data_IF_813907819018
#
_entry.id   IF_813907819018
#
_cell.length_a   1.000
_cell.length_b   1.000
_cell.length_c   1.000
_cell.angle_alpha   90.00
_cell.angle_beta   90.00
_cell.angle_gamma   90.00
#
_symmetry.space_group_name_H-M   'P 1'
#
loop_
_entity.id
_entity.type
_entity.pdbx_description
1 polymer ?
#
# COMPACT_ATOMS: atom_id res chain seq x y z
N UNK A 1 -26.21 18.19 27.00
CA UNK A 1 -25.25 18.01 26.09
C UNK A 1 -25.82 18.16 24.76
N UNK A 2 -27.36 18.20 24.66
CA UNK A 2 -27.83 18.17 23.65
C UNK A 2 -28.31 19.72 23.21
N UNK A 3 -28.27 20.51 23.93
CA UNK A 3 -28.54 22.02 23.08
C UNK A 3 -27.34 22.54 22.48
N UNK A 4 -26.03 22.49 23.29
CA UNK A 4 -24.75 22.44 22.30
C UNK A 4 -24.37 21.88 21.11
N UNK A 5 -24.39 20.47 20.82
CA UNK A 5 -24.76 20.17 19.67
C UNK A 5 -25.95 20.12 18.99
N UNK A 6 -26.39 20.77 19.36
CA UNK A 6 -27.64 21.37 18.37
C UNK A 6 -27.18 22.86 17.54
N UNK A 7 -26.66 23.60 18.70
CA UNK A 7 -25.99 25.25 17.94
C UNK A 7 -24.87 24.94 16.97
N UNK A 8 -23.88 23.84 17.52
CA UNK A 8 -23.16 23.37 16.83
C UNK A 8 -23.14 22.78 15.55
N UNK A 9 -24.05 21.85 15.09
CA UNK A 9 -24.88 21.61 13.85
C UNK A 9 -25.46 22.49 12.96
N UNK A 10 -26.06 23.84 13.71
CA UNK A 10 -26.82 24.47 13.22
C UNK A 10 -25.35 25.79 12.50
N UNK A 11 -24.37 25.82 13.37
CA UNK A 11 -23.38 26.57 12.85
C UNK A 11 -22.45 26.07 11.84
N UNK A 12 -22.48 24.59 11.41
CA UNK A 12 -21.86 23.57 10.38
C UNK A 12 -22.73 23.73 8.68
N UNK A 13 -24.19 24.04 9.68
CA UNK A 13 -24.93 23.73 8.43
C UNK A 13 -24.98 25.22 7.72
N UNK A 14 -24.76 26.17 8.42
CA UNK A 14 -24.47 27.59 8.23
C UNK A 14 -23.70 28.16 7.81
N UNK A 15 -22.40 27.27 7.72
CA UNK A 15 -21.19 27.44 6.93
C UNK A 15 -20.81 26.64 5.50
N UNK A 16 -21.57 25.18 5.87
CA UNK A 16 -21.86 24.42 4.80
C UNK A 16 -22.87 25.69 3.80
N UNK A 17 -23.69 26.71 4.20
CA UNK A 17 -24.77 27.61 2.92
C UNK A 17 -23.93 28.38 2.60
N UNK A 18 -22.64 28.89 3.85
CA UNK A 18 -22.42 30.03 3.63
C UNK A 18 -20.99 29.51 2.49
N UNK A 19 -20.41 28.79 2.60
CA UNK A 19 -19.26 28.16 1.34
C UNK A 19 -20.33 28.11 0.39
N UNK A 20 -20.92 27.39 0.31
CA UNK A 20 -21.82 27.01 -1.03
C UNK A 20 -22.33 28.40 -1.84
N UNK A 21 -22.88 29.82 -0.74
CA UNK A 21 -22.83 30.90 -1.53
C UNK A 21 -21.85 31.42 -2.11
N UNK A 22 -20.54 31.30 -1.60
CA UNK A 22 -19.36 31.76 -2.03
C UNK A 22 -19.29 31.40 -3.15
N UNK A 23 -19.04 30.11 -3.21
CA UNK A 23 -18.92 28.93 -4.42
C UNK A 23 -19.92 29.49 -5.36
N UNK A 24 -21.42 29.24 -5.20
CA UNK A 24 -22.58 29.90 -6.56
C UNK A 24 -22.14 30.72 -7.03
N UNK A 25 -21.72 32.30 -6.02
CA UNK A 25 -21.23 33.56 -6.90
C UNK A 25 -20.11 33.91 -8.00
N UNK A 26 -19.48 32.43 -7.30
CA UNK A 26 -18.19 32.29 -8.46
C UNK A 26 -18.42 31.04 -9.49
N UNK A 27 -19.68 30.21 -10.05
CA UNK A 27 -20.57 29.71 -10.83
C UNK A 27 -19.77 29.76 -12.20
N UNK A 28 -19.54 31.41 -12.59
CA UNK A 28 -19.60 31.84 -14.10
C UNK A 28 -17.88 31.43 -14.63
N UNK A 29 -17.02 30.78 -12.94
CA UNK A 29 -16.02 30.13 -13.55
C UNK A 29 -16.19 28.19 -13.57
N UNK A 30 -15.25 27.91 -14.27
CA UNK A 30 -15.12 26.27 -14.05
C UNK A 30 -14.91 25.39 -12.44
N UNK A 31 -14.31 27.02 -12.07
CA UNK A 31 -13.74 26.74 -10.58
C UNK A 31 -14.42 26.23 -9.91
N UNK A 32 -15.66 27.36 -9.71
CA UNK A 32 -16.65 27.25 -8.97
C UNK A 32 -17.60 26.77 -8.68
N UNK A 33 -17.56 26.19 -10.23
CA UNK A 33 -18.60 25.00 -10.38
C UNK A 33 -18.24 23.79 -9.49
N UNK A 34 -17.02 22.98 -9.82
CA UNK A 34 -16.46 22.23 -9.07
C UNK A 34 -16.26 22.06 -7.65
N UNK A 35 -15.91 23.39 -6.83
CA UNK A 35 -16.52 23.71 -5.10
C UNK A 35 -17.30 23.81 -4.96
N UNK A 36 -18.44 24.03 -5.94
CA UNK A 36 -19.79 24.01 -5.38
C UNK A 36 -20.46 22.11 -5.24
N UNK A 37 -19.80 21.22 -6.12
CA UNK A 37 -19.89 19.70 -6.19
C UNK A 37 -19.05 19.24 -5.24
N UNK A 38 -17.91 19.87 -4.70
CA UNK A 38 -17.07 19.33 -3.78
C UNK A 38 -17.65 19.09 -2.05
N UNK A 39 -18.14 20.81 -2.28
CA UNK A 39 -18.95 20.81 -0.80
C UNK A 39 -20.39 19.96 -0.65
N UNK A 40 -21.09 19.86 -1.90
CA UNK A 40 -22.26 19.56 -2.03
C UNK A 40 -21.61 17.31 -1.59
N UNK A 41 -20.88 17.11 -2.03
CA UNK A 41 -20.35 15.90 -1.88
C UNK A 41 -20.33 15.74 -0.23
N UNK A 42 -19.27 17.30 0.54
CA UNK A 42 -18.20 16.99 1.32
C UNK A 42 -19.05 17.61 2.89
N UNK A 43 -20.44 17.69 2.88
CA UNK A 43 -20.62 18.55 3.99
C UNK A 43 -20.60 18.34 4.80
N UNK A 44 -20.94 18.81 5.95
CA UNK A 44 -20.75 18.75 7.07
C UNK A 44 -21.52 17.88 8.13
N UNK A 45 -22.77 17.31 7.49
CA UNK A 45 -23.78 16.44 7.45
C UNK A 45 -23.41 14.69 8.03
N UNK A 46 -22.90 14.54 9.75
CA UNK A 46 -22.73 13.15 9.60
C UNK A 46 -23.87 12.48 9.50
N UNK A 47 -24.86 12.23 8.88
CA UNK A 47 -25.64 11.49 8.97
C UNK A 47 -25.73 10.30 8.13
N UNK A 48 -24.63 10.37 7.25
CA UNK A 48 -24.28 9.60 6.00
C UNK A 48 -23.22 9.67 4.98
N UNK A 49 -22.40 8.60 4.17
CA UNK A 49 -21.81 9.30 3.17
C UNK A 49 -22.09 10.12 2.36
N UNK A 50 -21.18 10.13 1.27
CA UNK A 50 -21.95 11.22 0.00
C UNK A 50 -22.40 10.36 -0.87
N UNK A 51 -23.65 10.90 -1.20
CA UNK A 51 -24.67 10.62 -1.61
C UNK A 51 -24.17 10.36 -3.25
N UNK A 52 -24.62 9.66 -3.69
CA UNK A 52 -23.88 8.68 -4.98
C UNK A 52 -24.28 9.94 -6.45
N UNK A 53 -24.98 10.79 -6.55
CA UNK A 53 -25.69 11.70 -7.28
C UNK A 53 -24.57 13.16 -6.75
N UNK A 54 -24.21 13.14 -5.99
CA UNK A 54 -23.12 14.87 -5.45
C UNK A 54 -21.38 13.58 -5.98
N UNK A 55 -21.48 12.11 -5.81
CA UNK A 55 -20.06 11.65 -6.25
C UNK A 55 -19.66 11.96 -8.09
N UNK A 56 -20.88 11.23 -8.44
CA UNK A 56 -21.27 11.63 -10.18
C UNK A 56 -21.00 12.19 -10.45
N UNK A 57 -21.00 14.02 -9.71
CA UNK A 57 -21.16 14.54 -10.38
C UNK A 57 -20.25 15.83 -10.17
N UNK A 58 -19.51 15.12 -9.12
CA UNK A 58 -17.48 15.73 -9.42
C UNK A 58 -16.99 14.68 -9.80
N UNK A 59 -16.98 13.64 -10.68
CA UNK A 59 -16.60 12.95 -11.35
C UNK A 59 -16.68 12.92 -12.87
N UNK A 60 -17.99 13.51 -13.20
CA UNK A 60 -18.03 13.99 -14.43
C UNK A 60 -17.47 15.46 -14.41
N UNK A 61 -17.37 16.46 -13.57
CA UNK A 61 -16.69 17.57 -13.69
C UNK A 61 -15.47 17.16 -13.47
N UNK A 62 -14.63 16.43 -13.10
CA UNK A 62 -13.28 15.88 -13.48
C UNK A 62 -12.73 15.43 -15.16
N UNK A 63 -14.07 14.87 -15.62
CA UNK A 63 -13.83 14.54 -17.12
C UNK A 63 -13.11 15.17 -17.50
N UNK A 64 -13.01 16.81 -17.29
CA UNK A 64 -13.07 17.21 -18.47
C UNK A 64 -11.78 17.24 -19.12
N UNK A 65 -10.70 18.65 -19.27
CA UNK A 65 -9.90 19.02 -19.39
C UNK A 65 -8.51 18.19 -18.39
N UNK A 66 -7.10 18.36 -18.69
CA UNK A 66 -6.49 18.29 -17.73
C UNK A 66 -6.51 19.10 -16.53
N UNK A 67 -6.60 20.28 -17.35
CA UNK A 67 -7.05 21.54 -16.43
C UNK A 67 -8.42 21.54 -15.08
N UNK A 68 -9.34 20.80 -15.62
CA UNK A 68 -10.52 20.62 -14.89
C UNK A 68 -10.46 19.55 -14.17
N UNK A 69 -9.43 18.56 -14.40
CA UNK A 69 -9.14 17.53 -13.39
C UNK A 69 -8.18 17.86 -12.37
N UNK A 70 -7.32 18.95 -12.66
CA UNK A 70 -6.09 20.03 -11.66
C UNK A 70 -7.12 20.23 -11.02
N UNK A 71 -7.62 21.04 -11.24
CA UNK A 71 -8.92 22.13 -10.01
C UNK A 71 -9.49 20.89 -9.28
N UNK A 72 -10.34 20.01 -9.92
CA UNK A 72 -10.86 19.01 -9.20
C UNK A 72 -10.23 18.66 -7.98
N UNK A 73 -8.61 17.80 -8.24
CA UNK A 73 -7.97 17.22 -6.86
C UNK A 73 -7.36 18.65 -6.38
N UNK A 74 -7.05 19.95 -6.68
CA UNK A 74 -6.63 20.67 -5.71
C UNK A 74 -7.94 21.40 -4.77
N UNK A 75 -9.43 21.15 -5.58
CA UNK A 75 -9.99 21.56 -4.59
C UNK A 75 -10.96 20.59 -3.43
N UNK A 76 -10.87 19.65 -3.97
CA UNK A 76 -10.44 18.53 -2.68
C UNK A 76 -9.42 18.01 -1.75
N UNK A 77 -8.23 18.41 -2.09
CA UNK A 77 -7.17 18.30 -1.38
C UNK A 77 -7.48 20.00 -0.32
N UNK A 78 -7.73 20.86 -1.00
CA UNK A 78 -7.84 22.16 -0.17
C UNK A 78 -8.81 21.68 1.46
N UNK A 79 -9.81 21.39 0.34
CA UNK A 79 -11.48 20.47 1.10
C UNK A 79 -11.10 19.80 2.61
N UNK A 80 -9.88 18.74 2.38
CA UNK A 80 -9.42 17.55 2.99
C UNK A 80 -8.44 18.76 4.21
N UNK A 81 -7.82 19.29 3.40
CA UNK A 81 -6.32 19.98 4.57
C UNK A 81 -7.02 21.20 5.63
N UNK A 82 -8.29 21.70 4.77
CA UNK A 82 -8.45 22.78 6.02
C UNK A 82 -9.43 22.76 6.63
N UNK A 83 -10.23 21.30 6.59
CA UNK A 83 -11.73 20.96 7.48
C UNK A 83 -10.93 20.33 8.76
N UNK A 84 -11.08 21.12 9.95
CA UNK A 84 -11.18 19.87 11.29
C UNK A 84 -12.17 19.17 11.97
N UNK A 85 -13.12 18.44 10.90
CA UNK A 85 -14.52 17.97 11.16
C UNK A 85 -13.90 16.47 10.73
N UNK A 86 -14.48 15.56 11.22
CA UNK A 86 -13.90 14.35 10.65
C UNK A 86 -15.09 13.85 9.60
N UNK A 87 -16.02 13.93 9.92
CA UNK A 87 -17.32 14.13 8.97
C UNK A 87 -17.14 14.07 7.55
N UNK A 88 -16.36 15.34 7.63
CA UNK A 88 -15.89 15.90 6.01
C UNK A 88 -14.82 15.26 5.88
N UNK A 89 -13.78 15.04 6.35
CA UNK A 89 -12.62 14.32 6.43
C UNK A 89 -12.94 13.25 5.26
N UNK A 90 -13.69 12.38 6.01
CA UNK A 90 -14.13 10.63 5.31
C UNK A 90 -14.37 10.99 4.36
N UNK A 91 -15.70 12.03 4.21
CA UNK A 91 -16.73 12.36 3.07
C UNK A 91 -15.28 12.60 1.65
N UNK A 92 -14.09 13.39 2.00
CA UNK A 92 -13.36 13.65 1.00
C UNK A 92 -12.86 12.45 0.70
N UNK A 93 -12.41 11.70 1.87
CA UNK A 93 -11.39 10.48 1.40
C UNK A 93 -12.59 9.49 0.45
N UNK A 94 -13.64 9.37 1.00
CA UNK A 94 -14.61 8.33 -0.05
C UNK A 94 -14.67 8.75 -1.51
N UNK A 95 -14.52 9.96 -1.59
CA UNK A 95 -14.76 10.80 -3.40
C UNK A 95 -13.35 10.28 -3.70
N UNK A 96 -12.11 10.78 -2.83
CA UNK A 96 -11.02 10.44 -3.44
C UNK A 96 -10.29 8.59 -3.79
N UNK A 97 -11.27 8.23 -2.70
CA UNK A 97 -11.38 6.28 -3.46
C UNK A 97 -12.73 6.42 -4.57
N UNK A 98 -13.74 7.49 -4.76
CA UNK A 98 -14.38 7.16 -5.86
C UNK A 98 -13.68 7.69 -7.36
N UNK A 99 -13.23 8.31 -7.07
CA UNK A 99 -12.27 9.05 -8.18
C UNK A 99 -10.72 8.07 -8.41
N UNK A 100 -10.16 7.04 -7.70
CA UNK A 100 -9.28 5.86 -7.58
C UNK A 100 -10.22 4.95 -8.29
N UNK A 101 -11.15 4.43 -8.16
CA UNK A 101 -12.37 3.82 -8.43
C UNK A 101 -12.53 3.59 -9.83
N UNK A 102 -13.17 5.16 -9.98
CA UNK A 102 -14.13 5.10 -10.95
C UNK A 102 -13.96 6.38 -12.18
N UNK A 103 -12.87 7.45 -11.47
CA UNK A 103 -12.66 8.38 -12.25
C UNK A 103 -11.66 8.13 -13.78
N UNK A 104 -11.91 9.29 -14.37
CA UNK A 104 -11.27 8.60 -16.09
C UNK A 104 -9.91 8.76 -15.77
N UNK A 105 -9.15 8.01 -16.26
CA UNK A 105 -7.67 8.21 -16.73
C UNK A 105 -6.97 9.49 -16.54
N UNK A 106 -7.91 10.31 -16.92
CA UNK A 106 -6.78 12.13 -16.59
C UNK A 106 -7.01 12.46 -15.77
N UNK A 107 -8.11 12.37 -14.31
CA UNK A 107 -8.43 12.88 -13.46
C UNK A 107 -7.11 11.83 -12.39
N UNK A 108 -7.35 10.52 -12.36
CA UNK A 108 -6.69 9.30 -11.82
C UNK A 108 -5.19 10.26 -12.08
N UNK A 109 -4.62 10.35 -13.52
CA UNK A 109 -3.48 10.75 -13.58
C UNK A 109 -3.33 11.99 -12.92
N UNK A 110 -4.16 12.62 -11.90
CA UNK A 110 -3.81 14.01 -11.66
C UNK A 110 -3.52 13.65 -10.65
N UNK A 111 -4.58 12.87 -10.08
CA UNK A 111 -4.36 12.51 -8.46
C UNK A 111 -3.21 11.58 -8.13
N UNK A 112 -2.44 10.90 -8.99
CA UNK A 112 -1.08 10.15 -9.04
C UNK A 112 0.31 11.21 -8.07
N UNK A 113 0.10 12.63 -9.63
CA UNK A 113 0.94 13.26 -9.38
C UNK A 113 1.03 14.73 -8.39
N UNK A 114 -0.21 14.41 -7.32
CA UNK A 114 -0.79 15.82 -6.67
C UNK A 114 0.42 15.89 -5.68
N UNK A 115 1.05 17.11 -5.28
CA UNK A 115 0.53 18.52 -5.67
C UNK A 115 1.33 18.51 -6.95
N UNK A 116 0.95 19.27 -8.10
CA UNK A 116 1.88 19.25 -9.25
C UNK A 116 3.45 19.95 -9.19
N UNK A 117 3.44 20.19 -7.85
CA UNK A 117 4.98 21.08 -7.47
C UNK A 117 6.03 19.68 -7.01
N UNK A 118 5.66 18.43 -7.00
CA UNK A 118 6.10 17.45 -6.74
C UNK A 118 6.26 17.28 -5.23
N UNK A 119 5.34 16.92 -4.36
CA UNK A 119 5.45 16.76 -3.37
C UNK A 119 5.00 14.67 -3.02
N UNK A 120 5.27 14.22 -1.65
CA UNK A 120 4.79 12.85 -1.64
C UNK A 120 3.82 12.55 -0.06
N UNK A 121 2.94 11.86 0.22
CA UNK A 121 2.45 11.80 1.29
C UNK A 121 1.34 12.72 1.55
N UNK A 122 0.86 13.15 0.11
CA UNK A 122 -0.72 14.61 0.10
C UNK A 122 -1.76 14.02 0.70
N UNK A 123 -1.88 12.63 1.14
CA UNK A 123 -2.68 12.02 2.07
C UNK A 123 -2.20 12.00 3.80
N UNK A 124 -1.19 12.42 4.12
CA UNK A 124 -0.99 12.39 5.34
C UNK A 124 -1.39 12.90 6.35
N UNK A 125 -2.51 12.23 7.18
CA UNK A 125 -3.24 13.20 7.64
C UNK A 125 -2.95 12.65 9.12
N UNK A 126 -1.59 12.09 9.64
CA UNK A 126 -1.29 11.14 11.16
C UNK A 126 -1.61 12.09 12.51
N UNK A 127 -1.60 13.16 12.25
CA UNK A 127 -1.77 14.30 13.28
C UNK A 127 -3.32 14.94 13.21
N UNK A 128 -4.24 14.30 12.22
CA UNK A 128 -5.57 14.96 12.28
C UNK A 128 -6.40 14.30 13.21
N UNK A 129 -7.13 15.48 13.62
CA UNK A 129 -7.89 15.10 15.06
C UNK A 129 -9.25 15.91 15.22
N UNK A 130 -10.63 15.38 15.54
CA UNK A 130 -11.64 16.18 15.86
C UNK A 130 -11.99 16.00 17.36
N UNK A 131 -11.57 17.31 18.05
CA UNK A 131 -11.94 17.27 19.38
C UNK A 131 -13.47 17.79 20.30
N UNK A 132 -14.83 18.19 18.88
CA UNK A 132 -15.73 17.68 19.10
C UNK A 132 -16.54 17.04 19.64
N UNK A 133 -16.29 15.75 19.98
CA UNK A 133 -16.72 15.07 20.66
C UNK A 133 -16.50 13.42 20.89
N UNK A 134 -16.40 12.77 22.00
CA UNK A 134 -16.20 11.19 21.75
C UNK A 134 -15.80 10.37 20.18
N UNK A 135 -17.39 10.44 19.97
CA UNK A 135 -17.40 9.67 18.62
C UNK A 135 -16.65 10.16 17.33
N UNK A 136 -16.37 11.23 17.40
CA UNK A 136 -15.62 12.44 16.55
C UNK A 136 -14.02 12.09 16.31
N UNK A 137 -13.79 12.03 18.05
CA UNK A 137 -12.24 11.80 18.13
C UNK A 137 -11.78 10.35 17.44
N UNK A 138 -12.78 9.13 17.46
CA UNK A 138 -12.61 8.02 17.74
C UNK A 138 -12.64 7.92 15.75
N UNK A 139 -13.96 8.73 15.45
CA UNK A 139 -14.28 8.51 14.00
C UNK A 139 -12.62 9.26 13.20
N UNK A 140 -11.68 10.16 13.95
CA UNK A 140 -10.54 10.60 13.85
C UNK A 140 -10.13 9.17 13.25
N UNK A 141 -8.93 8.09 13.84
CA UNK A 141 -8.78 7.29 13.87
C UNK A 141 -8.72 6.87 12.50
N UNK A 142 -10.56 6.55 12.22
CA UNK A 142 -10.38 6.01 10.70
C UNK A 142 -10.17 7.15 9.42
N UNK A 143 -9.82 8.52 9.97
CA UNK A 143 -9.49 9.23 8.98
C UNK A 143 -8.13 9.10 8.47
N UNK A 144 -7.12 8.91 9.64
CA UNK A 144 -6.14 8.71 9.91
C UNK A 144 -5.56 7.39 8.76
N UNK A 145 -6.37 6.33 9.47
CA UNK A 145 -6.29 5.04 8.72
C UNK A 145 -6.76 5.13 7.61
N UNK A 146 -8.22 5.88 6.76
CA UNK A 146 -7.82 5.74 5.58
C UNK A 146 -7.71 6.23 4.51
N UNK A 147 -7.00 7.68 5.04
CA UNK A 147 -6.14 8.22 4.23
C UNK A 147 -4.92 7.19 3.83
N UNK A 148 -4.09 6.69 4.62
CA UNK A 148 -3.15 5.81 4.92
C UNK A 148 -3.20 4.97 3.67
N UNK A 149 -4.62 4.03 4.03
CA UNK A 149 -4.74 2.76 3.11
C UNK A 149 -5.06 3.63 1.69
N UNK A 150 -5.99 5.04 1.35
CA UNK A 150 -5.31 5.17 0.05
C UNK A 150 -4.35 5.75 -0.46
N UNK A 151 -3.14 6.09 -0.01
CA UNK A 151 -1.89 6.90 0.39
C UNK A 151 -1.36 5.64 -0.66
N UNK A 152 -1.42 4.25 -0.30
CA UNK A 152 -0.87 3.25 -0.30
C UNK A 152 -1.51 2.41 -1.57
N UNK A 153 -2.77 2.65 -1.72
CA UNK A 153 -3.15 2.14 -2.91
C UNK A 153 -2.67 2.75 -4.29
N UNK A 154 -2.52 4.12 -3.74
CA UNK A 154 -2.10 4.83 -4.83
C UNK A 154 -0.36 4.52 -5.06
N UNK A 155 0.36 4.18 -3.82
CA UNK A 155 1.95 3.91 -4.17
C UNK A 155 1.90 2.67 -5.10
N UNK A 156 1.14 1.67 -5.01
CA UNK A 156 1.01 0.00 -5.01
C UNK A 156 0.40 0.32 -6.81
N UNK A 157 -0.64 1.44 -7.03
CA UNK A 157 -1.31 1.44 -8.29
C UNK A 157 0.10 1.73 -9.22
N UNK A 158 1.17 2.80 -8.83
CA UNK A 158 2.32 3.04 -9.18
C UNK A 158 3.68 1.94 -10.08
N UNK A 159 3.34 0.80 -8.91
CA UNK A 159 4.28 -0.19 -8.74
C UNK A 159 3.93 -1.11 -9.72
N UNK A 160 2.51 -1.28 -9.81
CA UNK A 160 1.97 -2.37 -11.04
C UNK A 160 1.57 -1.75 -12.54
N UNK A 161 1.75 -0.17 -12.59
CA UNK A 161 1.19 0.63 -13.56
C UNK A 161 -0.08 0.64 -13.98
N UNK A 162 -0.58 -0.05 -13.32
CA UNK A 162 -2.27 0.56 -13.28
C UNK A 162 -3.15 0.59 -12.01
N UNK A 163 -4.08 1.32 -12.53
CA UNK A 163 -4.86 1.61 -10.94
C UNK A 163 -5.87 -0.11 -11.08
N UNK A 164 -5.63 -0.33 -9.48
CA UNK A 164 -6.85 -1.71 -9.64
C UNK A 164 -7.81 -1.50 -9.78
N UNK A 165 -8.65 -0.18 -9.82
CA UNK A 165 -10.53 0.01 -9.26
C UNK A 165 -10.45 0.64 -10.78
N UNK A 166 -9.88 1.19 -11.61
CA UNK A 166 -9.97 1.05 -12.85
C UNK A 166 -9.88 -0.43 -13.80
N UNK A 167 -11.61 -0.50 -13.28
CA UNK A 167 -11.92 -1.47 -14.50
C UNK A 167 -12.35 -0.98 -16.09
N UNK A 168 -11.48 -1.66 -17.19
CA UNK A 168 -11.72 -2.09 -17.98
C UNK A 168 -12.94 -2.85 -17.75
N UNK A 169 -14.08 -3.25 -18.02
CA UNK A 169 -14.93 -4.02 -17.50
C UNK A 169 -14.59 -5.34 -19.38
N UNK A 170 -13.57 -5.27 -19.60
CA UNK A 170 -13.06 -5.65 -20.95
C UNK A 170 -11.24 -6.46 -20.89
N UNK A 171 -11.37 -6.64 -20.30
CA UNK A 171 -9.89 -7.66 -19.80
C UNK A 171 -10.12 -8.88 -19.48
N UNK A 172 -10.02 -9.79 -20.08
CA UNK A 172 -10.33 -10.94 -20.21
C UNK A 172 -9.33 -11.47 -18.96
N UNK A 173 -9.84 -12.58 -18.08
CA UNK A 173 -9.02 -13.29 -17.07
C UNK A 173 -7.77 -13.86 -18.04
N UNK A 174 -7.93 -13.83 -19.22
CA UNK A 174 -6.89 -14.52 -20.16
C UNK A 174 -5.46 -13.48 -20.18
N UNK A 175 -6.26 -12.34 -20.42
CA UNK A 175 -5.14 -10.99 -20.66
C UNK A 175 -4.20 -11.10 -19.31
N UNK A 176 -5.14 -11.20 -18.37
CA UNK A 176 -4.20 -10.86 -16.96
C UNK A 176 -3.25 -12.22 -16.32
N UNK A 177 -3.58 -13.17 -17.09
CA UNK A 177 -2.85 -14.82 -16.65
C UNK A 177 -1.67 -14.61 -17.91
N UNK A 178 -1.95 -14.20 -19.09
CA UNK A 178 -0.84 -13.73 -20.15
C UNK A 178 0.01 -12.61 -19.88
N UNK A 179 -0.24 -11.67 -18.98
CA UNK A 179 0.60 -10.65 -18.60
C UNK A 179 1.49 -11.35 -17.06
N UNK A 180 1.15 -11.92 -16.17
CA UNK A 180 1.02 -12.22 -15.20
C UNK A 180 2.59 -13.51 -15.92
N UNK A 181 2.69 -14.17 -16.65
CA UNK A 181 3.45 -15.41 -17.22
C UNK A 181 4.47 -14.23 -18.28
N UNK A 182 4.32 -13.15 -18.88
CA UNK A 182 4.87 -12.42 -19.27
C UNK A 182 6.29 -11.55 -18.36
N UNK A 183 6.07 -12.09 -17.07
CA UNK A 183 6.69 -11.21 -15.70
C UNK A 183 8.32 -11.76 -15.50
N UNK A 184 8.83 -11.19 -15.36
CA UNK A 184 9.91 -11.84 -14.36
C UNK A 184 9.73 -12.57 -12.91
N UNK A 185 10.40 -13.31 -12.61
CA UNK A 185 10.55 -13.85 -10.95
C UNK A 185 10.41 -12.70 -9.95
N UNK A 186 11.64 -12.33 -10.29
CA UNK A 186 11.67 -10.65 -9.73
C UNK A 186 10.54 -9.32 -9.51
N UNK A 187 9.87 -9.19 -10.64
CA UNK A 187 9.07 -8.47 -10.33
C UNK A 187 7.91 -9.05 -10.13
N UNK A 188 7.14 -10.53 -10.66
CA UNK A 188 6.07 -10.73 -9.37
C UNK A 188 6.19 -11.07 -8.12
N UNK A 189 7.60 -11.11 -7.62
CA UNK A 189 8.09 -10.85 -5.97
C UNK A 189 7.87 -9.71 -5.70
N UNK A 190 8.32 -8.82 -6.64
CA UNK A 190 8.25 -7.11 -5.91
C UNK A 190 6.55 -6.75 -5.83
N UNK A 191 5.62 -6.97 -6.90
CA UNK A 191 4.26 -6.94 -7.39
C UNK A 191 3.68 -7.82 -6.14
N UNK A 192 4.15 -8.99 -5.19
CA UNK A 192 3.38 -9.50 -4.37
C UNK A 192 3.55 -8.83 -2.98
N UNK A 193 5.29 -8.65 -2.95
CA UNK A 193 5.01 -7.99 -1.77
C UNK A 193 4.38 -6.42 -1.63
N UNK A 194 4.06 -5.76 -2.55
CA UNK A 194 3.22 -4.21 -2.39
C UNK A 194 1.86 -4.70 -2.32
N UNK A 195 1.38 -5.80 -2.76
CA UNK A 195 -0.18 -6.22 -2.48
C UNK A 195 0.06 -6.68 -0.91
N UNK A 196 0.82 -7.63 -0.87
CA UNK A 196 0.67 -7.48 1.21
C UNK A 196 0.95 -6.46 1.83
N UNK A 197 1.42 -5.66 1.15
CA UNK A 197 1.32 -3.96 2.21
C UNK A 197 0.39 -3.62 2.36
N UNK A 198 -0.48 -3.49 1.32
CA UNK A 198 -1.81 -3.18 1.57
C UNK A 198 -2.74 -4.12 2.32
N UNK A 199 -2.97 -5.65 2.21
CA UNK A 199 -3.22 -6.41 2.88
C UNK A 199 -2.62 -6.45 4.26
N UNK A 200 -1.29 -6.16 4.50
CA UNK A 200 -1.70 -5.40 5.94
C UNK A 200 -1.90 -3.98 6.74
N UNK A 201 -1.94 -2.91 5.71
CA UNK A 201 -2.62 -1.98 6.12
C UNK A 201 -3.93 -2.20 6.37
N UNK A 202 -4.81 -2.80 5.77
CA UNK A 202 -6.23 -3.40 5.56
C UNK A 202 -6.30 -3.89 7.24
N UNK A 203 -5.23 -4.82 7.51
CA UNK A 203 -5.47 -5.97 8.42
C UNK A 203 -5.08 -4.40 10.20
N UNK A 204 -4.50 -3.22 9.69
CA UNK A 204 -4.62 -2.53 11.04
C UNK A 204 -5.27 -1.49 10.86
N UNK A 205 -7.20 -1.81 10.46
CA UNK A 205 -8.17 -1.18 10.63
C UNK A 205 -8.38 -0.91 12.38
N UNK A 206 -8.67 0.43 12.14
CA UNK A 206 -9.00 0.63 14.17
C UNK A 206 -10.33 -0.40 14.34
N UNK A 207 -10.01 -1.12 15.78
CA UNK A 207 -10.60 -1.81 16.44
C UNK A 207 -11.98 -1.00 17.10
N UNK A 208 -12.81 0.00 16.29
CA UNK A 208 -13.72 0.32 17.19
C UNK A 208 -15.51 -0.44 16.38
N UNK A 209 -16.00 -1.69 17.27
CA UNK A 209 -16.91 -2.38 16.66
C UNK A 209 -18.53 -1.18 17.35
N UNK A 210 -18.04 -0.32 17.75
CA UNK A 210 -19.07 0.51 18.03
C UNK A 210 -19.60 1.13 16.97
N UNK A 211 -18.42 1.63 16.04
CA UNK A 211 -18.40 2.98 15.29
C UNK A 211 -18.60 1.94 13.41
N UNK A 212 -18.38 0.49 13.39
CA UNK A 212 -19.44 -0.45 12.29
C UNK A 212 -20.33 0.59 11.77
N UNK A 213 -21.44 0.60 13.18
CA UNK A 213 -22.99 1.55 13.24
C UNK A 213 -22.77 3.12 12.48
N UNK A 214 -21.72 3.36 12.66
CA UNK A 214 -21.85 4.62 11.89
C UNK A 214 -21.70 4.51 9.97
N UNK A 215 -22.80 5.26 9.39
CA UNK A 215 -22.75 4.75 8.46
C UNK A 215 -21.80 5.06 7.34
N UNK A 216 -20.91 6.53 7.67
CA UNK A 216 -19.47 6.67 7.45
C UNK A 216 -18.67 5.40 7.29
N UNK A 217 -18.53 5.07 8.34
CA UNK A 217 -17.42 3.85 8.67
C UNK A 217 -17.71 2.38 8.21
N UNK A 218 -19.26 2.30 7.84
CA UNK A 218 -19.76 1.11 7.53
C UNK A 218 -19.25 1.30 5.56
N UNK A 219 -19.32 2.62 5.36
CA UNK A 219 -19.39 2.92 3.38
C UNK A 219 -17.78 2.77 3.53
N UNK A 220 -16.65 3.09 3.95
CA UNK A 220 -15.41 2.61 4.45
C UNK A 220 -14.82 1.74 4.26
N UNK A 221 -15.36 0.68 5.32
CA UNK A 221 -15.10 -0.70 4.93
C UNK A 221 -15.75 -0.94 3.99
N UNK A 222 -17.04 -0.68 3.39
CA UNK A 222 -17.62 -1.64 2.42
C UNK A 222 -16.65 -1.56 0.94
N UNK A 223 -16.20 0.04 1.00
CA UNK A 223 -15.38 0.11 -0.51
C UNK A 223 -13.50 -0.39 -0.32
N UNK A 224 -13.09 -0.78 0.95
CA UNK A 224 -12.18 -1.30 1.24
C UNK A 224 -12.14 -2.24 0.78
N UNK A 225 -13.35 -2.81 1.66
CA UNK A 225 -13.63 -4.75 1.61
C UNK A 225 -13.99 -5.17 0.08
N UNK A 226 -14.29 -3.96 -1.42
CA UNK A 226 -14.24 -4.03 -2.95
C UNK A 226 -12.90 -4.32 -3.47
N UNK A 227 -12.14 -3.19 -3.15
CA UNK A 227 -10.71 -3.05 -3.23
C UNK A 227 -9.97 -4.96 -2.70
N UNK A 228 -10.08 -5.22 -1.17
CA UNK A 228 -9.23 -6.57 -0.86
C UNK A 228 -9.59 -7.71 -1.82
N UNK A 229 -11.20 -7.22 -2.56
CA UNK A 229 -11.51 -8.85 -3.24
C UNK A 229 -10.63 -8.68 -4.29
N UNK A 230 -10.39 -7.45 -5.27
CA UNK A 230 -9.26 -7.60 -6.20
C UNK A 230 -7.77 -7.88 -5.57
N UNK A 231 -7.45 -7.06 -4.97
CA UNK A 231 -6.02 -7.78 -3.70
C UNK A 231 -5.76 -9.13 -3.90
N UNK A 232 -6.84 -10.00 -3.61
CA UNK A 232 -6.66 -11.43 -2.98
C UNK A 232 -7.24 -11.94 -4.47
N UNK A 233 -7.66 -11.28 -5.33
CA UNK A 233 -7.45 -12.18 -6.69
C UNK A 233 -5.98 -11.80 -7.57
N UNK A 234 -5.40 -10.57 -7.54
CA UNK A 234 -4.02 -10.30 -7.81
C UNK A 234 -2.92 -11.17 -7.26
N UNK A 235 -3.09 -11.21 -5.45
CA UNK A 235 -2.36 -12.14 -5.16
C UNK A 235 -2.53 -13.32 -5.61
N UNK A 236 -3.46 -14.32 -5.52
CA UNK A 236 -4.12 -15.72 -6.00
C UNK A 236 -3.42 -15.76 -7.59
N UNK A 237 -3.04 -14.55 -8.35
CA UNK A 237 -2.13 -15.16 -9.52
C UNK A 237 -0.88 -15.31 -9.47
N UNK A 238 -0.19 -14.04 -8.85
CA UNK A 238 0.98 -14.00 -8.42
C UNK A 238 1.58 -15.59 -7.87
N UNK A 239 0.50 -15.77 -6.56
CA UNK A 239 1.33 -16.90 -5.83
C UNK A 239 1.32 -18.04 -6.39
N UNK A 240 0.02 -18.34 -7.88
CA UNK A 240 0.00 -19.58 -8.04
C UNK A 240 1.27 -19.73 -9.24
N UNK A 241 1.65 -18.27 -10.11
CA UNK A 241 2.89 -18.33 -11.15
C UNK A 241 4.12 -18.68 -10.27
N UNK A 242 4.42 -18.05 -8.71
CA UNK A 242 5.39 -18.55 -8.22
C UNK A 242 5.77 -19.64 -8.29
N UNK A 243 4.83 -19.96 -7.48
CA UNK A 243 4.43 -22.01 -7.35
C UNK A 243 5.14 -22.88 -8.31
N UNK A 244 4.39 -22.43 -9.47
CA UNK A 244 4.71 -23.11 -10.66
C UNK A 244 6.39 -22.86 -11.17
N UNK A 245 7.00 -21.79 -10.75
CA UNK A 245 7.96 -21.06 -10.96
C UNK A 245 9.04 -21.33 -9.99
N UNK A 246 8.93 -22.34 -8.67
CA UNK A 246 9.71 -22.44 -7.96
C UNK A 246 10.86 -23.42 -7.64
N UNK A 247 11.06 -23.87 -8.54
CA UNK A 247 11.99 -24.84 -8.86
C UNK A 247 13.39 -24.13 -9.67
N UNK A 248 12.99 -23.30 -9.85
CA UNK A 248 14.00 -22.31 -11.14
C UNK A 248 14.43 -20.92 -9.96
N UNK A 249 13.83 -20.94 -9.26
CA UNK A 249 13.98 -19.43 -8.17
C UNK A 249 15.47 -19.91 -7.31
N UNK A 250 15.68 -18.49 -7.31
CA UNK A 250 17.38 -18.55 -6.43
C UNK A 250 16.83 -18.34 -4.73
N UNK A 251 17.33 -18.46 -3.95
CA UNK A 251 17.77 -18.63 -2.60
C UNK A 251 16.99 -17.28 -2.15
N UNK A 252 17.43 -16.07 -2.35
CA UNK A 252 16.84 -15.15 -2.18
C UNK A 252 15.24 -14.48 -2.41
N UNK A 253 15.01 -15.22 -4.34
CA UNK A 253 13.78 -15.31 -4.20
C UNK A 253 12.85 -15.90 -3.70
N UNK A 254 13.32 -17.07 -3.30
CA UNK A 254 12.76 -17.82 -2.80
C UNK A 254 11.94 -17.50 -1.48
N UNK A 255 13.36 -16.85 -0.49
CA UNK A 255 12.71 -16.86 0.78
C UNK A 255 11.98 -15.14 0.66
N UNK A 256 12.48 -13.98 -0.38
CA UNK A 256 11.34 -13.19 -0.39
C UNK A 256 10.13 -13.34 -0.61
N UNK A 257 9.69 -14.36 -1.01
CA UNK A 257 8.25 -14.89 -1.54
C UNK A 257 7.72 -15.60 -0.51
N UNK A 258 8.60 -16.74 0.49
CA UNK A 258 8.21 -17.19 1.78
C UNK A 258 7.74 -15.98 3.14
N UNK A 259 8.79 -14.81 2.81
CA UNK A 259 8.42 -14.13 4.02
C UNK A 259 6.83 -13.10 3.43
N UNK A 260 6.96 -12.63 2.28
CA UNK A 260 5.95 -12.03 1.84
C UNK A 260 4.30 -13.00 2.26
N UNK A 261 4.33 -14.09 1.86
CA UNK A 261 3.68 -14.88 2.23
C UNK A 261 2.75 -15.30 3.56
N UNK A 262 3.78 -15.46 4.86
CA UNK A 262 4.47 -14.93 5.92
C UNK A 262 3.34 -14.01 6.39
N UNK A 263 3.81 -13.00 5.74
CA UNK A 263 3.20 -10.98 6.60
C UNK A 263 1.56 -11.82 6.24
N UNK A 264 1.29 -11.65 5.08
CA UNK A 264 0.04 -12.05 4.65
C UNK A 264 -0.95 -13.29 5.36
N UNK A 265 -0.25 -13.84 5.35
CA UNK A 265 -1.34 -14.79 6.64
C UNK A 265 -0.96 -14.60 8.24
N UNK A 266 -0.35 -13.89 8.93
CA UNK A 266 -0.67 -12.92 9.86
C UNK A 266 -1.64 -12.07 9.89
N UNK A 267 -1.84 -11.34 8.59
CA UNK A 267 -3.25 -10.57 8.69
C UNK A 267 -4.43 -11.19 8.51
N UNK A 268 -4.21 -12.87 8.16
CA UNK A 268 -5.76 -13.39 8.41
C UNK A 268 -6.75 -13.41 9.31
N UNK A 269 -6.33 -13.37 10.43
CA UNK A 269 -7.50 -13.35 11.65
C UNK A 269 -7.96 -11.81 11.81
N UNK A 270 -7.08 -10.78 11.90
CA UNK A 270 -7.16 -9.42 11.54
C UNK A 270 -8.34 -8.91 10.53
N UNK A 271 -8.17 -9.56 9.21
CA UNK A 271 -9.02 -9.42 8.02
C UNK A 271 -10.70 -10.27 7.79
N UNK A 272 -9.95 -11.49 8.84
CA UNK A 272 -11.03 -12.23 8.56
C UNK A 272 -12.57 -11.10 9.37
N UNK A 273 -12.10 -10.77 10.63
CA UNK A 273 -12.96 -10.06 11.23
C UNK A 273 -13.56 -8.65 10.77
N UNK A 274 -12.52 -7.95 9.93
CA UNK A 274 -12.88 -6.62 9.29
C UNK A 274 -14.28 -6.89 8.66
N UNK A 275 -14.07 -8.12 7.33
CA UNK A 275 -15.23 -8.00 6.77
C UNK A 275 -16.00 -9.54 6.88
N UNK A 276 -16.05 -10.38 8.24
CA UNK A 276 -17.20 -11.19 8.60
C UNK A 276 -16.89 -11.92 7.73
N UNK A 277 -15.90 -12.58 6.96
CA UNK A 277 -15.41 -13.08 5.53
C UNK A 277 -15.39 -14.41 5.87
N UNK A 278 -15.60 -15.34 6.96
CA UNK A 278 -14.61 -16.42 7.46
C UNK A 278 -14.74 -17.38 6.08
N UNK A 279 -15.96 -17.75 5.66
CA UNK A 279 -15.65 -18.96 4.69
C UNK A 279 -15.45 -18.85 3.25
N UNK A 280 -15.54 -17.28 2.77
CA UNK A 280 -15.02 -17.56 1.09
C UNK A 280 -13.71 -17.40 0.83
N UNK A 281 -12.86 -17.42 1.71
CA UNK A 281 -11.55 -17.41 1.12
C UNK A 281 -10.59 -18.83 1.37
N UNK A 282 -10.98 -19.37 1.92
CA UNK A 282 -10.53 -20.77 2.36
C UNK A 282 -9.41 -21.21 1.46
N UNK A 283 -9.91 -21.78 -0.30
CA UNK A 283 -9.39 -21.93 -1.21
C UNK A 283 -7.67 -21.25 -1.39
N UNK A 284 -7.85 -19.28 -0.81
CA UNK A 284 -6.48 -18.48 -1.49
C UNK A 284 -5.95 -19.34 -0.56
N UNK A 285 -5.95 -19.58 1.16
CA UNK A 285 -5.10 -19.62 2.31
C UNK A 285 -4.71 -20.99 1.81
N UNK A 286 -5.36 -22.12 1.39
CA UNK A 286 -5.46 -23.35 0.99
C UNK A 286 -3.90 -23.11 -0.04
N UNK A 287 -4.13 -22.26 -0.66
CA UNK A 287 -3.05 -22.40 -2.33
C UNK A 287 -1.71 -21.40 -1.45
N UNK A 288 -1.82 -20.88 -0.68
CA UNK A 288 -0.78 -20.13 0.10
C UNK A 288 -0.06 -20.99 0.84
N UNK A 289 -1.01 -21.36 1.58
CA UNK A 289 -0.07 -23.12 2.53
C UNK A 289 0.45 -23.89 1.83
N UNK A 290 0.36 -24.30 0.41
CA UNK A 290 0.86 -25.31 0.08
C UNK A 290 2.08 -24.38 -0.81
N UNK A 291 1.77 -23.30 -1.62
CA UNK A 291 2.87 -22.69 -1.96
C UNK A 291 3.80 -22.02 -0.98
N UNK A 292 3.92 -22.02 -0.03
CA UNK A 292 4.41 -21.51 1.34
C UNK A 292 6.04 -23.22 1.21
N UNK A 293 5.08 -23.87 1.63
CA UNK A 293 5.16 -25.40 2.37
C UNK A 293 6.22 -25.72 1.04
N UNK A 294 5.74 -25.89 -0.43
CA UNK A 294 6.88 -25.90 -1.17
C UNK A 294 8.21 -25.10 -1.95
N UNK A 295 8.30 -24.12 -1.41
CA UNK A 295 9.19 -23.08 -1.27
C UNK A 295 9.79 -23.12 -0.10
N UNK A 296 9.74 -23.53 1.21
CA UNK A 296 10.38 -23.64 2.32
C UNK A 296 11.04 -25.28 2.06
N UNK A 297 10.39 -25.86 1.31
CA UNK A 297 11.02 -27.50 1.21
C UNK A 297 12.30 -27.21 0.04
N UNK A 298 11.93 -26.21 -1.11
CA UNK A 298 13.32 -25.89 -1.78
C UNK A 298 14.42 -25.47 -0.94
N UNK A 299 13.92 -24.44 -0.51
CA UNK A 299 14.65 -23.52 0.62
C UNK A 299 15.86 -24.40 1.37
N UNK A 300 15.33 -25.70 2.53
CA UNK A 300 15.82 -26.55 2.48
C UNK A 300 16.76 -27.58 1.98
N UNK A 301 16.32 -27.85 0.93
CA UNK A 301 17.42 -28.57 -0.02
C UNK A 301 18.77 -27.90 -0.51
N UNK A 302 18.26 -26.51 -0.99
CA UNK A 302 19.59 -25.71 -1.37
C UNK A 302 20.13 -25.41 0.12
N UNK A 303 19.88 -25.21 0.78
CA UNK A 303 20.67 -25.29 2.45
C UNK A 303 21.56 -26.60 2.31
N UNK A 304 20.92 -27.81 2.38
CA UNK A 304 21.65 -28.98 2.80
C UNK A 304 22.45 -29.21 1.42
N UNK A 305 22.37 -28.99 -0.22
CA UNK A 305 23.39 -28.65 -1.06
C UNK A 305 24.68 -27.97 0.01
N UNK A 306 24.40 -26.90 0.00
CA UNK A 306 25.27 -25.79 0.34
C UNK A 306 26.12 -26.25 1.66
N UNK A 307 25.77 -26.82 2.51
CA UNK A 307 26.48 -27.57 3.68
C UNK A 307 26.98 -28.70 3.01
N UNK A 308 26.45 -29.47 2.39
CA UNK A 308 27.50 -30.52 1.80
C UNK A 308 28.76 -30.26 0.64
N UNK A 309 28.38 -29.08 0.24
CA UNK A 309 29.78 -28.14 -0.84
C UNK A 309 30.56 -27.71 0.17
N UNK A 310 30.05 -27.57 1.58
CA UNK A 310 31.43 -26.91 2.53
C UNK A 310 31.78 -27.46 3.01
N UNK A 311 31.37 -28.81 3.53
CA UNK A 311 32.32 -30.06 4.22
C UNK A 311 32.95 -30.25 3.10
N UNK A 312 32.39 -30.94 1.85
CA UNK A 312 33.34 -31.35 0.78
C UNK A 312 35.00 -30.55 0.83
N UNK A 313 34.84 -28.89 0.60
CA UNK A 313 35.75 -28.01 0.36
C UNK A 313 36.46 -27.78 1.59
N UNK A 314 35.96 -28.16 3.16
CA UNK A 314 37.16 -28.30 3.71
C UNK A 314 37.70 -29.90 4.02
N UNK A 315 37.50 -30.42 3.39
CA UNK A 315 38.54 -31.79 3.01
C UNK A 315 39.62 -31.65 1.98
N UNK A 316 38.91 -31.17 1.37
CA UNK A 316 40.29 -31.02 -0.09
C UNK A 316 41.61 -30.21 0.55
N UNK A 317 41.29 -29.44 1.38
CA UNK A 317 42.07 -28.60 2.24
C UNK A 317 42.65 -29.13 2.70
N UNK A 318 42.19 -30.20 3.21
CA UNK A 318 43.28 -31.77 4.49
C UNK A 318 43.72 -32.07 3.20
N UNK A 319 44.05 -32.50 2.31
CA UNK A 319 44.06 -33.20 1.89
C UNK A 319 45.73 -33.01 1.02
N UNK A 320 45.94 -31.69 0.76
CA UNK A 320 47.44 -31.32 0.24
C UNK A 320 48.74 -30.81 0.80
N UNK A 321 48.85 -31.51 2.13
CA UNK A 321 49.94 -31.81 2.93
C UNK A 321 50.42 -33.22 2.47
N UNK A 322 51.11 -33.47 1.44
CA UNK A 322 51.73 -33.89 1.05
C UNK A 322 53.35 -33.97 0.93
N UNK A 323 53.37 -34.33 2.03
CA UNK A 323 55.24 -34.38 2.46
C UNK A 323 55.94 -34.63 1.04
N UNK A 324 56.87 -33.21 0.90
CA UNK A 324 58.28 -33.42 -0.03
C UNK A 324 59.28 -34.21 1.37
N UNK A 325 59.48 -35.48 0.36
CA UNK A 325 61.11 -35.77 1.35
C UNK A 325 62.39 -35.76 0.02
N UNK A 326 63.39 -35.68 0.96
CA UNK A 326 64.88 -35.76 0.15
C UNK A 326 64.82 -34.45 0.00
N UNK A 327 66.05 -33.43 0.01
CA UNK A 327 67.14 -34.10 0.94
C UNK A 327 68.48 -33.26 1.52
N UNK A 328 69.25 -32.84 1.89
CA UNK A 328 70.58 -32.44 2.28
C UNK A 328 71.08 -31.12 1.69
N UNK A 329 70.89 -30.66 3.29
CA UNK A 329 72.81 -30.08 2.81
C UNK A 329 72.66 -29.54 4.47
N UNK A 330 73.34 -29.94 5.59
CA UNK A 330 73.91 -29.80 6.81
C UNK A 330 75.19 -28.78 6.41
N UNK A 331 75.30 -27.55 6.45
CA UNK A 331 76.42 -27.10 7.15
C UNK A 331 76.17 -25.94 7.89
N UNK A 332 76.38 -25.96 9.31
CA UNK A 332 76.60 -24.25 10.02
C UNK A 332 77.15 -23.00 9.24
N UNK A 333 77.14 -22.31 9.39
CA UNK A 333 77.42 -20.71 9.14
C UNK A 333 77.22 -20.15 10.29
N UNK A 334 78.46 -19.74 11.13
CA UNK A 334 77.87 -18.90 12.15
C UNK A 334 78.49 -17.50 11.73
N UNK A 335 77.67 -16.32 12.13
CA UNK A 335 78.00 -14.93 12.70
C UNK A 335 78.23 -13.55 12.15
N UNK A 336 77.79 -12.54 12.75
CA UNK A 336 78.12 -11.64 12.19
C UNK A 336 76.97 -10.53 11.52
N UNK A 337 76.20 -10.03 11.75
CA UNK A 337 76.12 -8.04 12.53
C UNK A 337 74.92 -7.17 12.40
N UNK A 338 74.39 -6.77 13.91
CA UNK A 338 74.53 -5.31 13.87
C UNK A 338 74.67 -4.30 12.70
N UNK A 339 73.41 -3.60 12.67
CA UNK A 339 73.02 -2.08 12.32
C UNK A 339 71.53 -1.84 12.13
N UNK A 340 70.71 -1.01 12.69
CA UNK A 340 70.37 0.27 12.51
C UNK A 340 69.99 0.61 10.99
N UNK A 341 68.64 1.19 10.82
CA UNK A 341 68.24 2.35 11.77
C UNK A 341 66.85 2.65 11.51
N UNK A 342 65.98 3.22 12.29
CA UNK A 342 64.52 3.73 12.69
C UNK A 342 65.20 5.10 12.06
N UNK A 343 64.25 6.27 11.51
CA UNK A 343 64.39 7.25 10.91
C UNK A 343 62.97 7.74 9.94
N UNK A 344 62.13 8.72 10.65
CA UNK A 344 61.35 9.83 9.80
C UNK A 344 61.12 9.65 8.22
N UNK A 345 59.17 10.42 8.01
CA UNK A 345 58.38 11.20 8.70
C UNK A 345 57.98 11.82 8.01
N UNK A 346 56.62 12.23 8.33
CA UNK A 346 55.47 13.25 8.12
C UNK A 346 55.63 14.00 6.73
N UNK A 347 54.09 13.43 6.07
CA UNK A 347 53.32 14.54 5.75
C UNK A 347 51.78 14.35 6.04
#
# INVERSE_FOLDING_TARGET
>A
MGRLMKLRNLIDLLKDKASLIKATLSIKSVAGSITVAILRATTHDSSGPPSEKHVAAVLALGNGSRLTASLCIEAIMDRLHDTQRASVAIKCLLTIHSIIASGSFILQDQLSFYPSSGGRNFLNLSTFRDDSGVDMWELSSWVRWYAGFLEQNLMVSKVLGHYWCSSPRVNNKKDKEDKVLAFSTSDLSRELDALVDIAEQIGEAPDSLHLQRNALVYEVVRMVGEDYRLVQSEILLRVSELGNRAENMSYDELTRVVNALKRFEDCKERLSLLFANRKRNEGLWELIGETKMKLLMMIGKMEEMRLVMVRMGRRDDRGSESTRFRNLFAQSGKLLGSDLVLVHGWA
#
